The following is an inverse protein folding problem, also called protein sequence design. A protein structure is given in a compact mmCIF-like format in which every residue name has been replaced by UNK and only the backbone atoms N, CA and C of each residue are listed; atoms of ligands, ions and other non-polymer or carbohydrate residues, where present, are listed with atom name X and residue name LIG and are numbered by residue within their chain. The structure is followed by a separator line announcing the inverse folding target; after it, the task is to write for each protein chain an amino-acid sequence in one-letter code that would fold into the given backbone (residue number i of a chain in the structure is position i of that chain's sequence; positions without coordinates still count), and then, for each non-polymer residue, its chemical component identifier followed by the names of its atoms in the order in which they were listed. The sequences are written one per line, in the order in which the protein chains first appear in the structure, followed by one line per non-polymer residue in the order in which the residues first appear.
data_IF_309880480525
#
_entry.id   IF_309880480525
#
_cell.length_a   1.000
_cell.length_b   1.000
_cell.length_c   1.000
_cell.angle_alpha   90.00
_cell.angle_beta   90.00
_cell.angle_gamma   90.00
#
_symmetry.space_group_name_H-M   'P 1'
#
loop_
_entity.id
_entity.type
_entity.pdbx_description
1 polymer ?
#
# COMPACT_ATOMS: atom_id res chain seq x y z
N UNK A 1 -25.64 -21.13 -6.68
CA UNK A 1 -26.63 -21.72 -5.84
C UNK A 1 -25.95 -22.34 -4.53
N UNK A 2 -25.38 -21.76 -3.04
CA UNK A 2 -25.15 -22.41 -2.34
C UNK A 2 -25.88 -22.23 -1.40
N UNK A 3 -26.74 -23.39 -0.48
CA UNK A 3 -27.47 -23.27 0.77
C UNK A 3 -26.96 -22.84 2.07
N UNK A 4 -27.30 -21.96 2.79
CA UNK A 4 -27.23 -21.38 4.37
C UNK A 4 -28.06 -22.98 4.88
N UNK A 5 -26.64 -23.04 6.25
CA UNK A 5 -26.77 -23.65 7.25
C UNK A 5 -26.88 -23.04 8.28
N UNK A 6 -27.46 -22.66 9.21
CA UNK A 6 -27.19 -22.24 10.67
C UNK A 6 -27.80 -23.19 11.70
N UNK A 7 -26.92 -23.26 12.75
CA UNK A 7 -27.13 -23.81 13.92
C UNK A 7 -26.95 -22.76 15.44
N UNK A 8 -27.74 -22.37 16.04
CA UNK A 8 -27.82 -22.06 17.05
C UNK A 8 -27.80 -23.21 18.13
N UNK A 9 -26.95 -22.90 19.04
CA UNK A 9 -27.25 -22.52 20.96
C UNK A 9 -26.24 -22.52 21.80
N UNK A 10 -25.96 -21.16 22.29
CA UNK A 10 -26.39 -21.34 23.81
C UNK A 10 -25.28 -22.03 24.44
N UNK A 11 -24.78 -21.88 26.33
CA UNK A 11 -24.80 -20.74 26.82
C UNK A 11 -23.66 -20.97 28.10
N UNK A 12 -23.54 -20.43 28.94
CA UNK A 12 -23.20 -20.48 30.38
C UNK A 12 -21.49 -20.19 30.81
N UNK A 13 -20.99 -19.33 31.43
CA UNK A 13 -19.52 -18.90 32.44
C UNK A 13 -20.08 -19.53 33.41
N UNK A 14 -18.96 -19.92 34.02
CA UNK A 14 -18.34 -20.21 35.22
C UNK A 14 -16.68 -19.77 35.69
N UNK A 15 -17.03 -18.92 36.93
CA UNK A 15 -15.87 -18.05 37.26
C UNK A 15 -15.25 -19.04 37.90
N UNK A 16 -13.23 -19.17 38.46
CA UNK A 16 -12.68 -18.85 39.91
C UNK A 16 -11.70 -18.48 39.45
N UNK A 17 -11.23 -17.89 40.75
CA UNK A 17 -10.25 -16.91 40.86
C UNK A 17 -8.90 -17.87 41.47
N UNK A 18 -7.78 -17.53 41.43
CA UNK A 18 -6.99 -17.55 43.07
C UNK A 18 -5.26 -16.71 42.15
N UNK A 19 -4.92 -16.31 43.75
CA UNK A 19 -3.72 -15.48 43.53
C UNK A 19 -2.64 -16.63 43.82
N UNK A 20 -1.48 -16.24 43.19
CA UNK A 20 -0.02 -16.59 44.48
C UNK A 20 0.71 -15.87 43.72
N UNK A 21 1.65 -15.32 45.16
CA UNK A 21 2.83 -14.41 44.70
C UNK A 21 4.62 -15.04 45.02
N UNK A 22 5.37 -14.85 44.88
CA UNK A 22 6.50 -14.90 44.69
C UNK A 22 7.25 -16.11 44.14
N UNK A 23 8.54 -16.65 43.65
CA UNK A 23 10.00 -15.40 43.41
C UNK A 23 11.03 -15.86 43.06
N UNK A 24 11.81 -15.11 42.64
CA UNK A 24 13.68 -15.69 42.49
C UNK A 24 14.17 -16.41 41.02
N UNK A 25 15.23 -15.41 40.85
CA UNK A 25 16.30 -15.33 39.93
C UNK A 25 16.72 -16.78 38.91
N UNK A 26 17.02 -16.52 37.49
CA UNK A 26 18.02 -17.18 37.39
C UNK A 26 18.21 -16.57 35.58
N UNK A 27 19.72 -16.13 35.66
CA UNK A 27 19.42 -15.58 34.17
C UNK A 27 20.20 -16.48 33.28
N UNK A 28 20.15 -16.89 32.11
CA UNK A 28 20.94 -17.31 30.74
C UNK A 28 20.42 -17.75 29.78
N UNK A 29 20.83 -17.68 28.80
CA UNK A 29 20.49 -18.08 27.00
C UNK A 29 19.10 -17.36 26.85
N UNK A 30 19.14 -16.09 26.60
CA UNK A 30 18.37 -15.64 25.33
C UNK A 30 18.49 -15.76 23.72
N UNK A 31 18.74 -17.33 23.73
CA UNK A 31 19.02 -17.63 22.06
C UNK A 31 18.42 -16.51 21.08
N UNK A 32 19.36 -16.16 20.32
CA UNK A 32 18.37 -15.02 19.79
C UNK A 32 18.10 -16.38 18.18
N UNK A 33 16.77 -16.77 18.11
CA UNK A 33 15.67 -17.39 17.92
C UNK A 33 14.65 -16.93 17.08
N UNK A 34 14.72 -15.34 17.04
CA UNK A 34 13.77 -15.21 15.87
C UNK A 34 13.96 -15.06 14.99
N UNK A 35 13.74 -16.24 14.49
CA UNK A 35 13.68 -16.82 12.75
C UNK A 35 12.98 -15.51 12.31
N UNK A 36 13.66 -15.56 11.36
CA UNK A 36 12.54 -14.41 10.22
C UNK A 36 11.36 -14.67 9.95
N UNK A 37 10.26 -15.13 10.35
CA UNK A 37 8.87 -15.82 9.75
C UNK A 37 8.68 -14.81 8.65
N UNK A 38 9.25 -15.39 7.50
CA UNK A 38 8.76 -15.07 6.26
C UNK A 38 7.33 -15.41 5.90
N UNK A 39 6.42 -14.85 6.38
CA UNK A 39 5.21 -15.10 6.17
C UNK A 39 4.47 -14.51 4.98
N UNK A 40 4.17 -15.55 4.25
CA UNK A 40 4.22 -15.63 3.31
C UNK A 40 2.41 -15.12 3.18
N UNK A 41 2.39 -13.42 2.30
CA UNK A 41 1.20 -12.76 2.09
C UNK A 41 0.32 -13.44 1.86
N UNK A 42 -1.05 -13.34 2.17
CA UNK A 42 -2.48 -13.83 2.08
C UNK A 42 -2.79 -13.44 0.28
N UNK A 43 -3.55 -13.86 -0.38
CA UNK A 43 -4.48 -13.44 -1.74
C UNK A 43 -4.98 -11.84 -1.30
N UNK A 44 -5.64 -11.80 -0.34
CA UNK A 44 -6.61 -11.05 0.12
C UNK A 44 -5.86 -9.92 0.15
N UNK A 45 -4.96 -10.22 0.94
CA UNK A 45 -3.88 -9.24 1.64
C UNK A 45 -3.04 -8.30 0.26
N UNK A 46 -2.83 -9.29 -0.43
CA UNK A 46 -2.09 -8.99 -1.71
C UNK A 46 -3.45 -8.16 -2.83
N UNK A 47 -4.30 -8.74 -3.23
CA UNK A 47 -5.40 -8.09 -3.86
C UNK A 47 -6.50 -7.78 -3.26
N UNK A 48 -6.32 -6.60 -1.79
CA UNK A 48 -7.24 -6.03 -0.92
C UNK A 48 -8.39 -4.95 -1.76
N UNK A 49 -8.26 -4.85 -3.06
CA UNK A 49 -8.95 -4.23 -3.66
C UNK A 49 -10.31 -4.69 -4.02
N UNK A 50 -10.42 -5.97 -4.12
CA UNK A 50 -11.08 -6.84 -4.08
C UNK A 50 -11.93 -6.95 -3.14
N UNK A 51 -11.60 -6.67 -2.20
CA UNK A 51 -11.63 -7.50 -0.76
C UNK A 51 -12.65 -6.23 0.14
N UNK A 52 -13.19 -4.86 -0.44
CA UNK A 52 -13.98 -4.37 0.31
C UNK A 52 -14.76 -4.06 1.58
N UNK A 53 -14.67 -4.14 3.01
CA UNK A 53 -16.05 -4.04 3.85
C UNK A 53 -16.99 -2.84 3.08
N UNK A 54 -18.23 -2.75 3.68
CA UNK A 54 -18.98 -1.74 3.03
C UNK A 54 -18.38 -0.12 3.59
N UNK A 55 -18.26 -0.35 4.55
CA UNK A 55 -17.72 1.01 5.05
C UNK A 55 -16.82 1.69 4.54
N UNK A 56 -16.04 0.89 3.80
CA UNK A 56 -14.60 1.09 2.75
C UNK A 56 -15.22 1.42 1.48
N UNK A 57 -16.50 0.78 0.89
CA UNK A 57 -17.40 0.99 -0.28
C UNK A 57 -17.88 2.36 -0.05
N UNK A 58 -18.57 3.00 1.28
CA UNK A 58 -19.25 4.18 1.72
C UNK A 58 -18.11 5.49 1.98
N UNK A 59 -16.76 5.04 1.99
CA UNK A 59 -16.02 5.66 2.15
C UNK A 59 -15.23 6.67 0.78
N UNK A 60 -15.42 5.16 -0.37
CA UNK A 60 -15.39 5.20 -1.89
C UNK A 60 -16.15 6.23 -2.38
N UNK A 61 -17.32 5.93 -2.33
CA UNK A 61 -18.55 6.76 -2.76
C UNK A 61 -18.34 8.27 -2.25
N UNK A 62 -18.23 8.20 -1.02
CA UNK A 62 -18.28 9.88 -0.04
C UNK A 62 -16.85 10.71 -1.07
N UNK A 63 -15.52 9.80 -1.42
CA UNK A 63 -14.81 10.93 -1.72
C UNK A 63 -15.25 11.20 -3.45
N UNK A 64 -15.66 10.59 -3.88
CA UNK A 64 -15.60 10.38 -5.21
C UNK A 64 -16.52 10.79 -5.50
N UNK A 65 -17.92 11.54 -4.73
CA UNK A 65 -18.61 12.97 -4.75
C UNK A 65 -18.16 13.77 -4.14
N UNK A 66 -16.99 13.66 -3.12
CA UNK A 66 -16.41 15.38 -3.06
C UNK A 66 -15.48 15.54 -4.25
N UNK A 67 -14.64 14.91 -4.33
CA UNK A 67 -13.73 15.43 -5.52
C UNK A 67 -14.41 15.84 -6.85
N UNK A 68 -15.94 15.60 -7.22
CA UNK A 68 -16.74 15.60 -8.55
C UNK A 68 -17.14 17.28 -8.18
N UNK A 69 -17.77 17.32 -6.59
CA UNK A 69 -17.99 18.56 -6.19
C UNK A 69 -17.48 19.61 -6.03
N UNK A 70 -16.15 19.28 -5.96
CA UNK A 70 -15.17 20.54 -5.90
C UNK A 70 -14.49 20.33 -7.23
N UNK A 71 -14.91 19.90 -8.45
CA UNK A 71 -14.65 19.50 -10.01
C UNK A 71 -12.71 19.67 -9.85
N UNK A 72 -12.22 18.33 -8.78
CA UNK A 72 -11.14 18.19 -9.49
C UNK A 72 -10.87 16.44 -9.63
N UNK A 73 -12.01 15.67 -9.60
CA UNK A 73 -11.93 14.66 -10.21
C UNK A 73 -11.55 14.46 -11.74
N UNK A 74 -10.49 13.67 -12.04
CA UNK A 74 -9.87 13.33 -13.77
C UNK A 74 -10.68 12.53 -14.05
N UNK A 75 -11.69 12.40 -14.05
CA UNK A 75 -12.71 11.68 -14.42
C UNK A 75 -12.79 10.35 -15.97
N UNK A 76 -12.30 10.69 -16.72
CA UNK A 76 -11.39 10.35 -18.14
C UNK A 76 -10.60 9.55 -18.04
N UNK A 77 -9.79 9.68 -16.96
CA UNK A 77 -8.52 9.18 -17.00
C UNK A 77 -8.65 7.76 -16.47
N UNK A 78 -7.07 7.34 -15.94
CA UNK A 78 -7.05 6.43 -15.17
C UNK A 78 -6.83 6.75 -13.50
N UNK A 79 -6.71 8.26 -13.06
CA UNK A 79 -6.48 9.15 -12.20
C UNK A 79 -7.91 9.30 -11.63
N UNK A 80 -9.22 8.90 -12.28
CA UNK A 80 -10.65 8.81 -11.89
C UNK A 80 -11.32 7.34 -11.77
N UNK A 81 -10.41 6.22 -11.27
CA UNK A 81 -10.77 5.27 -11.21
C UNK A 81 -10.98 4.51 -10.08
N UNK A 82 -11.91 3.53 -9.70
CA UNK A 82 -11.74 3.23 -8.08
C UNK A 82 -10.86 2.83 -7.38
N UNK A 83 -9.99 2.32 -8.18
CA UNK A 83 -8.47 1.54 -8.21
C UNK A 83 -7.51 2.40 -7.53
N UNK A 84 -7.93 3.54 -8.44
CA UNK A 84 -6.82 4.85 -7.83
C UNK A 84 -7.14 5.42 -6.84
N UNK A 85 -8.52 5.84 -6.44
CA UNK A 85 -9.21 6.76 -5.00
C UNK A 85 -8.99 5.69 -4.10
N UNK A 86 -9.30 4.52 -4.01
CA UNK A 86 -8.96 3.31 -3.28
C UNK A 86 -7.47 3.63 -2.11
N UNK A 87 -6.79 3.84 -3.27
CA UNK A 87 -4.94 3.96 -3.12
C UNK A 87 -4.62 4.99 -1.85
N UNK A 88 -5.69 6.23 -2.21
CA UNK A 88 -6.09 7.59 -1.75
C UNK A 88 -6.28 7.21 -0.36
N UNK A 89 -7.62 6.41 -0.43
CA UNK A 89 -8.40 6.23 1.13
C UNK A 89 -7.15 5.06 1.59
N UNK A 90 -6.54 4.43 1.10
CA UNK A 90 -5.64 3.36 1.92
C UNK A 90 -4.62 3.84 2.67
N UNK A 91 -4.18 5.12 1.73
CA UNK A 91 -2.66 5.96 2.48
C UNK A 91 -3.55 6.76 3.20
N UNK A 92 -4.80 6.62 3.98
CA UNK A 92 -5.22 8.08 4.51
C UNK A 92 -6.02 7.29 6.16
N UNK A 93 -5.73 5.64 5.88
CA UNK A 93 -6.54 5.42 6.76
C UNK A 93 -8.10 5.67 7.05
N UNK A 94 -8.55 5.72 5.40
CA UNK A 94 -9.99 5.37 5.20
C UNK A 94 -10.32 6.72 5.65
N UNK A 95 -9.82 8.36 6.28
CA UNK A 95 -10.01 9.48 6.13
C UNK A 95 -10.28 10.27 4.92
N UNK A 96 -11.74 10.61 4.69
CA UNK A 96 -12.22 10.79 3.65
C UNK A 96 -11.60 12.45 3.18
N UNK A 97 -11.56 13.23 4.03
CA UNK A 97 -10.98 15.23 3.95
C UNK A 97 -9.90 15.20 3.90
N UNK A 98 -8.92 13.69 4.63
CA UNK A 98 -7.65 13.88 3.65
C UNK A 98 -7.19 13.27 3.29
N UNK A 99 -7.84 12.09 2.89
CA UNK A 99 -7.70 11.29 1.27
C UNK A 99 -8.00 12.30 -0.23
N UNK A 100 -9.14 13.26 0.20
CA UNK A 100 -9.22 14.44 -0.49
C UNK A 100 -8.40 15.12 -0.87
N UNK A 101 -7.87 16.10 0.26
CA UNK A 101 -6.87 16.81 -0.06
C UNK A 101 -5.57 16.46 -0.47
N UNK A 102 -5.02 15.06 -0.39
CA UNK A 102 -4.24 14.58 -1.13
C UNK A 102 -4.25 14.39 -2.47
N UNK A 103 -5.36 13.97 -2.92
CA UNK A 103 -5.66 13.96 -4.03
C UNK A 103 -5.82 15.49 -5.25
N UNK A 104 -6.44 16.06 -4.30
CA UNK A 104 -6.29 17.81 -5.07
C UNK A 104 -4.85 18.10 -4.92
N UNK A 105 -3.98 17.89 -3.96
CA UNK A 105 -2.65 18.40 -4.31
C UNK A 105 -1.43 17.40 -5.35
N UNK A 106 -1.86 16.05 -5.44
CA UNK A 106 -1.42 15.25 -6.62
C UNK A 106 -2.05 16.00 -8.04
N UNK A 107 -3.32 16.24 -8.04
CA UNK A 107 -4.12 16.97 -9.21
C UNK A 107 -3.03 18.43 -9.49
N UNK A 108 -3.11 18.99 -8.50
CA UNK A 108 -2.31 20.32 -8.88
C UNK A 108 -0.57 19.88 -8.94
N UNK A 109 0.04 19.21 -8.26
CA UNK A 109 1.44 18.62 -8.63
C UNK A 109 1.71 18.52 -10.18
N UNK A 110 0.72 17.23 -10.26
CA UNK A 110 0.50 17.11 -12.14
C UNK A 110 0.94 17.89 -13.02
N UNK A 111 -0.02 18.89 -13.00
CA UNK A 111 -0.27 20.58 -13.95
C UNK A 111 1.23 20.93 -13.64
N UNK A 112 1.88 21.07 -12.40
CA UNK A 112 3.09 22.06 -12.12
C UNK A 112 4.36 21.29 -12.73
N UNK A 113 4.20 20.04 -13.00
CA UNK A 113 5.35 19.25 -13.45
C UNK A 113 4.33 18.50 -14.98
N UNK A 114 3.76 19.11 -15.22
CA UNK A 114 3.50 18.31 -16.71
C UNK A 114 3.43 16.81 -16.82
N UNK A 115 2.98 16.16 -15.91
CA UNK A 115 3.38 15.03 -15.38
C UNK A 115 2.33 14.09 -16.55
N UNK A 116 1.02 14.69 -17.63
CA UNK A 116 0.73 14.05 -18.14
C UNK A 116 1.53 13.95 -19.65
N UNK A 117 2.10 15.00 -19.59
CA UNK A 117 3.09 15.04 -20.83
C UNK A 117 4.48 14.57 -20.96
N UNK A 118 4.76 14.02 -19.74
CA UNK A 118 6.34 13.36 -20.03
C UNK A 118 6.73 11.95 -20.80
N UNK A 119 5.52 11.19 -21.55
CA UNK A 119 6.20 10.56 -22.37
C UNK A 119 6.19 10.99 -23.70
N UNK A 120 6.01 12.28 -23.80
CA UNK A 120 5.99 12.98 -25.01
C UNK A 120 7.21 14.15 -25.20
N UNK A 121 7.32 14.84 -23.61
CA UNK A 121 8.14 15.68 -24.07
C UNK A 121 9.46 15.20 -23.27
N UNK A 122 9.56 14.60 -22.49
CA UNK A 122 11.08 14.01 -22.11
C UNK A 122 11.19 13.00 -22.63
N UNK A 123 13.04 13.38 -22.81
CA UNK A 123 13.98 12.72 -23.72
C UNK A 123 14.92 12.87 -22.33
N UNK A 124 15.40 11.49 -22.20
CA UNK A 124 16.70 11.20 -21.37
C UNK A 124 17.59 10.31 -21.99
N UNK A 125 18.91 11.56 -22.81
CA UNK A 125 20.23 10.64 -23.50
C UNK A 125 21.20 10.62 -22.61
N UNK A 126 20.97 10.85 -21.17
CA UNK A 126 21.71 10.07 -20.80
C UNK A 126 21.75 8.86 -19.77
N UNK A 127 20.46 8.24 -20.26
CA UNK A 127 20.24 7.28 -19.27
C UNK A 127 21.37 5.94 -19.38
N UNK A 128 21.85 5.57 -20.67
CA UNK A 128 23.05 4.56 -20.65
C UNK A 128 24.34 4.98 -19.55
N UNK A 129 24.65 6.15 -19.69
CA UNK A 129 25.57 6.76 -18.86
C UNK A 129 25.29 6.45 -17.60
N UNK A 130 23.93 6.64 -17.34
CA UNK A 130 23.39 6.75 -15.77
C UNK A 130 23.37 5.63 -15.23
N UNK A 131 22.66 4.42 -16.20
CA UNK A 131 22.43 3.16 -15.74
C UNK A 131 24.18 2.43 -15.29
N UNK A 132 24.96 2.92 -15.99
CA UNK A 132 26.28 2.08 -15.73
C UNK A 132 26.58 3.05 -13.80
N UNK A 133 26.38 4.18 -13.61
CA UNK A 133 26.50 4.37 -12.85
C UNK A 133 25.30 4.22 -11.55
N UNK A 134 24.04 4.37 -11.37
CA UNK A 134 22.82 3.87 -11.27
C UNK A 134 22.28 2.66 -11.59
N UNK A 135 22.58 1.55 -11.53
CA UNK A 135 21.80 0.83 -12.33
C UNK A 135 20.21 0.26 -11.49
N UNK A 136 19.55 0.82 -12.42
CA UNK A 136 17.98 -0.01 -12.22
C UNK A 136 17.25 -0.11 -13.32
N UNK A 137 16.43 -1.26 -13.60
CA UNK A 137 15.41 -2.04 -14.42
C UNK A 137 14.87 -2.77 -13.96
N UNK A 138 13.86 -3.19 -14.35
CA UNK A 138 13.01 -4.35 -14.30
C UNK A 138 13.05 -5.46 -15.04
N UNK A 139 12.78 -6.80 -14.02
CA UNK A 139 13.25 -7.77 -14.35
C UNK A 139 11.84 -9.03 -13.72
N UNK A 140 11.36 -9.34 -15.03
CA UNK A 140 10.24 -10.29 -14.95
C UNK A 140 9.40 -10.30 -13.93
N UNK A 141 8.21 -10.28 -13.20
CA UNK A 141 6.81 -10.53 -12.13
C UNK A 141 6.99 -11.13 -10.96
N UNK A 142 7.01 -11.46 -9.92
CA UNK A 142 6.84 -12.20 -8.75
C UNK A 142 5.74 -13.23 -8.58
N UNK A 143 5.23 -14.06 -7.85
CA UNK A 143 4.42 -14.99 -7.66
C UNK A 143 3.40 -14.30 -8.12
N UNK A 144 2.92 -13.33 -8.11
CA UNK A 144 1.10 -13.00 -7.74
C UNK A 144 1.14 -11.46 -9.24
N UNK A 145 2.22 -12.20 -9.99
CA UNK A 145 2.33 -11.07 -11.39
C UNK A 145 2.68 -9.80 -11.44
N UNK A 146 2.65 -9.07 -10.01
CA UNK A 146 3.38 -8.08 -9.98
C UNK A 146 5.43 -7.80 -10.37
N UNK A 147 5.28 -6.54 -11.19
CA UNK A 147 6.63 -6.36 -12.03
C UNK A 147 7.90 -6.17 -10.87
N UNK A 148 9.01 -6.93 -10.95
CA UNK A 148 10.00 -6.64 -10.03
C UNK A 148 10.46 -5.03 -10.63
N UNK A 149 11.17 -4.49 -9.94
CA UNK A 149 11.96 -3.32 -10.07
C UNK A 149 13.23 -3.52 -9.32
N UNK A 150 14.34 -3.35 -9.72
CA UNK A 150 15.41 -3.36 -8.99
C UNK A 150 16.30 -2.52 -9.25
N UNK A 151 16.66 -1.97 -8.15
CA UNK A 151 17.72 -1.17 -8.30
C UNK A 151 19.26 -1.75 -7.26
N UNK A 152 19.92 -1.61 -7.52
CA UNK A 152 21.45 -1.49 -6.98
C UNK A 152 22.46 -0.52 -6.39
N UNK A 153 21.43 0.11 -5.45
CA UNK A 153 22.14 1.21 -4.58
C UNK A 153 23.00 0.85 -4.07
N UNK A 154 24.35 -0.22 -3.55
CA UNK A 154 24.68 -0.58 -3.25
C UNK A 154 26.68 -0.41 -4.08
N UNK A 155 26.02 0.04 -5.43
CA UNK A 155 27.08 -0.18 -6.66
C UNK A 155 26.57 1.59 -7.38
N UNK A 156 25.89 2.41 -6.54
CA UNK A 156 25.77 3.72 -6.36
C UNK A 156 27.19 4.60 -6.58
N UNK A 157 27.48 5.51 -7.29
CA UNK A 157 28.35 6.38 -7.56
C UNK A 157 27.91 7.44 -7.39
N UNK A 158 27.57 8.28 -6.08
CA UNK A 158 27.00 9.29 -5.94
C UNK A 158 27.59 10.54 -6.24
N UNK A 159 28.52 10.76 -6.41
CA UNK A 159 29.88 11.48 -6.37
C UNK A 159 29.61 11.76 -8.34
N UNK A 160 29.48 10.64 -8.77
CA UNK A 160 29.29 10.94 -9.97
C UNK A 160 28.50 10.96 -11.18
N UNK A 161 27.37 11.45 -10.19
CA UNK A 161 25.77 11.79 -10.62
C UNK A 161 25.57 12.93 -10.21
N UNK A 162 26.53 14.02 -9.43
CA UNK A 162 26.40 15.15 -8.90
C UNK A 162 27.46 15.91 -10.57
N UNK A 163 26.55 16.78 -11.27
CA UNK A 163 27.14 17.84 -12.19
C UNK A 163 26.53 19.34 -11.74
#
# INVERSE_FOLDING_TARGET
MFKKLSKSTSSSKSSLSSQGQGGDEASEDGSMKGMMKTGQQTEEQVFWVEYLTDGQKEALSKLRTALTTKSVLMENTHLGTDTTLLRFLKARGWDVAKAETMYTNMVAWRRTFKTDEVFEEFEYPEKDEVLKIYPQFYCGVDKFGRPVYVEKTGLVNASALEK
#
